data_IF_670041475420
#
_entry.id   IF_670041475420
#
_cell.length_a   1.000
_cell.length_b   1.000
_cell.length_c   1.000
_cell.angle_alpha   90.00
_cell.angle_beta   90.00
_cell.angle_gamma   90.00
#
_symmetry.space_group_name_H-M   'P 1'
#
loop_
_entity.id
_entity.type
_entity.pdbx_description
1 polymer ?
#
# COMPACT_ATOMS: atom_id res chain seq x y z
N UNK A 1 46.37 7.44 5.59
CA UNK A 1 45.61 7.07 4.52
C UNK A 1 44.07 6.32 4.77
N UNK A 2 43.25 7.14 3.67
CA UNK A 2 42.01 6.97 3.43
C UNK A 2 41.48 5.82 3.37
N UNK A 3 40.43 5.34 3.83
CA UNK A 3 39.02 4.79 3.75
C UNK A 3 38.37 4.58 4.54
N UNK A 4 37.22 5.40 4.44
CA UNK A 4 35.65 5.71 3.79
C UNK A 4 35.03 4.36 4.18
N UNK A 5 33.92 4.81 4.51
CA UNK A 5 32.61 3.86 5.07
C UNK A 5 32.87 2.76 5.61
N UNK A 6 31.27 2.53 6.45
CA UNK A 6 30.00 2.78 5.76
C UNK A 6 29.22 4.05 6.24
N UNK A 7 28.84 5.03 5.59
CA UNK A 7 27.83 6.01 5.80
C UNK A 7 26.57 5.95 5.11
N UNK A 8 26.76 4.78 4.41
CA UNK A 8 25.85 4.64 3.40
C UNK A 8 24.41 3.36 3.50
N UNK A 9 24.72 2.63 5.17
CA UNK A 9 23.28 1.93 5.29
C UNK A 9 22.27 3.29 5.63
N UNK A 10 21.80 3.34 4.41
CA UNK A 10 20.34 3.78 3.93
C UNK A 10 19.29 3.24 4.81
N UNK A 11 18.72 3.98 5.70
CA UNK A 11 17.88 2.86 6.55
C UNK A 11 16.76 2.70 5.99
N UNK A 12 17.08 0.91 5.70
CA UNK A 12 15.96 0.49 4.97
C UNK A 12 15.05 0.48 5.45
N UNK A 13 13.85 0.76 4.77
CA UNK A 13 12.43 0.99 4.59
C UNK A 13 12.25 0.31 6.31
N UNK A 14 11.72 1.19 7.45
CA UNK A 14 11.22 0.70 8.25
C UNK A 14 10.35 -0.81 7.92
N UNK A 15 10.78 -2.09 8.17
CA UNK A 15 9.67 -3.28 8.46
C UNK A 15 8.63 -2.99 8.95
N UNK A 16 7.71 -3.17 8.20
CA UNK A 16 6.45 -2.67 9.06
C UNK A 16 5.80 -3.75 9.80
N UNK A 17 5.41 -3.73 11.51
CA UNK A 17 4.95 -4.88 11.90
C UNK A 17 3.83 -5.63 11.13
N UNK A 18 3.98 -6.84 11.31
CA UNK A 18 3.00 -7.42 10.08
C UNK A 18 1.46 -7.19 10.71
N UNK A 19 0.93 -6.75 12.17
CA UNK A 19 -0.34 -6.43 12.23
C UNK A 19 -0.61 -5.09 11.71
N UNK A 20 0.85 -3.97 11.91
CA UNK A 20 0.29 -2.73 11.06
C UNK A 20 -0.16 -3.54 9.47
N UNK A 21 0.98 -3.58 9.11
CA UNK A 21 0.77 -4.27 7.66
C UNK A 21 -0.56 -4.38 7.34
N UNK A 22 -1.39 -5.37 8.48
CA UNK A 22 -2.82 -6.20 7.90
C UNK A 22 -3.34 -5.08 7.93
N UNK A 23 -3.44 -4.33 9.08
CA UNK A 23 -4.28 -3.30 9.24
C UNK A 23 -4.23 -2.31 7.70
N UNK A 24 -3.15 -1.76 7.13
CA UNK A 24 -3.27 -1.18 6.11
C UNK A 24 -3.18 -1.65 4.90
N UNK A 25 -3.09 -3.00 4.96
CA UNK A 25 -3.76 -3.66 3.80
C UNK A 25 -5.22 -3.44 3.65
N UNK A 26 -5.85 -3.70 4.87
CA UNK A 26 -7.31 -3.78 4.64
C UNK A 26 -7.96 -2.65 4.73
N UNK A 27 -7.26 -1.27 5.27
CA UNK A 27 -7.50 -0.20 5.32
C UNK A 27 -7.80 0.42 3.01
N UNK A 28 -6.66 -0.15 2.68
CA UNK A 28 -6.62 -0.24 1.36
C UNK A 28 -6.98 -0.60 0.14
N UNK A 29 -8.13 -1.75 0.98
CA UNK A 29 -8.88 -2.67 0.20
C UNK A 29 -10.23 -2.14 0.23
N UNK A 30 -10.52 -1.35 1.30
CA UNK A 30 -11.65 -0.29 1.77
C UNK A 30 -11.97 0.71 0.83
N UNK A 31 -10.85 1.58 0.94
CA UNK A 31 -10.12 2.61 0.06
C UNK A 31 -10.25 2.43 -1.67
N UNK A 32 -9.77 1.32 -2.11
CA UNK A 32 -9.60 0.63 -3.79
C UNK A 32 -11.33 0.45 -3.93
N UNK A 33 -12.11 -0.27 -3.31
CA UNK A 33 -13.73 -0.26 -3.81
C UNK A 33 -14.28 1.30 -3.63
N UNK A 34 -13.94 2.23 -2.96
CA UNK A 34 -14.77 3.69 -2.94
C UNK A 34 -13.83 4.20 -4.26
N UNK A 35 -12.58 4.11 -4.85
CA UNK A 35 -12.50 5.24 -5.39
C UNK A 35 -12.58 5.27 -7.04
N UNK A 36 -12.46 6.26 -7.87
CA UNK A 36 -12.95 6.32 -8.94
C UNK A 36 -12.02 5.50 -9.84
N UNK A 37 -12.57 4.35 -11.04
CA UNK A 37 -12.33 3.62 -11.81
C UNK A 37 -11.21 4.51 -12.85
N UNK A 38 -11.05 6.00 -12.87
CA UNK A 38 -10.18 6.16 -13.26
C UNK A 38 -8.99 6.32 -12.57
N UNK A 39 -9.03 6.66 -11.27
CA UNK A 39 -7.93 6.80 -10.21
C UNK A 39 -6.90 5.49 -9.73
N UNK A 40 -7.68 4.56 -10.19
CA UNK A 40 -7.17 2.86 -10.23
C UNK A 40 -5.62 2.39 -10.81
N UNK A 41 -5.01 2.57 -9.95
CA UNK A 41 -3.97 2.01 -10.51
C UNK A 41 -3.70 0.95 -11.35
N UNK A 42 -3.24 0.50 -12.27
CA UNK A 42 -3.55 -0.75 -13.40
C UNK A 42 -3.19 -1.83 -12.90
N UNK A 43 -1.71 -2.22 -11.93
CA UNK A 43 -2.00 -3.22 -10.98
C UNK A 43 -3.01 -3.56 -9.82
N UNK A 44 -3.87 -2.58 -9.84
CA UNK A 44 -4.65 -3.35 -8.59
C UNK A 44 -6.06 -3.40 -9.89
N UNK A 45 -6.37 -3.14 -10.53
CA UNK A 45 -7.38 -3.06 -11.23
C UNK A 45 -8.00 -4.52 -10.95
N UNK A 46 -7.48 -5.55 -11.27
CA UNK A 46 -7.40 -6.96 -10.85
C UNK A 46 -8.28 -7.66 -9.28
N UNK A 47 -7.41 -6.68 -8.30
CA UNK A 47 -7.88 -6.35 -7.18
C UNK A 47 -9.05 -5.55 -6.76
N UNK A 48 -9.57 -4.81 -7.46
CA UNK A 48 -11.09 -4.30 -7.32
C UNK A 48 -12.10 -4.54 -8.10
N UNK A 49 -11.76 -5.74 -8.30
CA UNK A 49 -12.94 -6.57 -9.36
C UNK A 49 -13.16 -7.97 -8.03
N UNK A 50 -12.05 -8.43 -7.27
CA UNK A 50 -12.61 -9.10 -6.14
C UNK A 50 -13.91 -8.92 -5.63
N UNK A 51 -14.85 -10.05 -4.97
CA UNK A 51 -15.71 -9.82 -3.94
C UNK A 51 -14.75 -8.66 -2.67
N UNK A 52 -15.83 -7.90 -2.22
CA UNK A 52 -14.96 -6.87 -1.32
C UNK A 52 -14.63 -7.42 0.16
N UNK A 53 -14.88 -8.43 0.40
CA UNK A 53 -14.78 -9.57 1.49
C UNK A 53 -13.34 -10.05 1.20
N UNK A 54 -12.93 -9.90 0.12
CA UNK A 54 -11.46 -11.36 -0.56
C UNK A 54 -10.45 -10.29 -1.15
N UNK A 55 -10.69 -8.91 -1.31
CA UNK A 55 -9.79 -7.65 -1.29
C UNK A 55 -8.19 -8.02 -0.80
N UNK A 56 -8.68 -7.87 0.84
CA UNK A 56 -7.69 -7.71 1.52
C UNK A 56 -6.92 -9.18 2.01
N UNK A 57 -7.54 -9.84 1.32
CA UNK A 57 -6.93 -11.72 1.80
C UNK A 57 -5.90 -12.07 0.57
N UNK A 58 -7.04 -11.73 -0.63
CA UNK A 58 -6.29 -12.07 -2.16
C UNK A 58 -5.10 -11.87 -2.66
N UNK A 59 -5.68 -9.86 -2.27
CA UNK A 59 -5.61 -9.27 -3.33
C UNK A 59 -3.97 -8.12 -2.23
N UNK A 60 -3.58 -9.37 -0.88
CA UNK A 60 -2.89 -8.73 0.16
C UNK A 60 -1.65 -8.20 -0.72
N UNK A 61 -0.71 -8.98 -1.50
CA UNK A 61 0.83 -8.43 -1.58
C UNK A 61 0.40 -7.90 -2.99
N UNK A 62 -0.54 -7.29 -3.78
CA UNK A 62 -0.42 -6.24 -4.88
C UNK A 62 -0.72 -4.83 -3.95
N UNK A 63 -2.00 -4.90 -2.77
CA UNK A 63 -2.14 -4.00 -2.63
C UNK A 63 -0.75 -3.35 -1.84
N UNK A 64 -0.34 -4.17 -1.35
CA UNK A 64 0.67 -3.56 0.03
C UNK A 64 2.14 -2.84 -1.06
N UNK A 65 1.96 -3.32 -2.35
CA UNK A 65 3.49 -2.99 -3.03
C UNK A 65 2.74 -1.75 -3.40
N UNK A 66 1.22 -1.50 -4.05
CA UNK A 66 0.36 -0.05 -4.50
C UNK A 66 0.89 0.78 -3.07
N UNK A 67 0.43 0.41 -1.58
CA UNK A 67 0.91 1.32 -0.97
C UNK A 67 2.33 1.76 -0.55
N UNK A 68 3.34 1.18 -1.14
CA UNK A 68 5.04 1.14 -0.89
C UNK A 68 4.97 2.11 -2.76
N UNK A 69 4.52 1.60 -3.61
CA UNK A 69 5.37 2.06 -4.87
C UNK A 69 4.61 3.11 -5.52
N UNK A 70 3.18 3.51 -5.07
CA UNK A 70 2.46 4.64 -5.59
C UNK A 70 1.68 5.66 -4.59
N UNK A 71 2.60 6.58 -4.66
CA UNK A 71 2.19 8.14 -3.58
C UNK A 71 0.70 8.60 -4.08
N UNK A 72 -0.02 8.63 -5.47
CA UNK A 72 -1.41 8.85 -5.63
C UNK A 72 -2.14 7.79 -4.98
N UNK A 73 -1.89 6.47 -5.04
CA UNK A 73 -2.66 5.15 -4.59
C UNK A 73 -2.44 5.51 -2.70
N UNK A 74 -1.45 5.65 -2.35
CA UNK A 74 -1.48 5.68 -0.72
C UNK A 74 -2.13 7.28 -0.63
N UNK A 75 -1.83 8.28 -0.99
CA UNK A 75 -2.35 9.93 -0.44
C UNK A 75 -4.20 9.43 -0.37
N UNK A 76 -4.40 8.55 -1.76
CA UNK A 76 -6.19 8.27 -1.55
C UNK A 76 -6.47 7.18 -0.67
N UNK A 77 -5.72 6.12 0.21
CA UNK A 77 -6.52 5.68 0.95
C UNK A 77 -5.88 6.43 2.34
N UNK A 78 -4.64 7.42 2.93
CA UNK A 78 -5.11 8.27 3.76
C UNK A 78 -6.09 8.80 3.63
N UNK A 79 -6.64 9.46 2.87
CA UNK A 79 -7.57 10.61 2.92
C UNK A 79 -9.29 9.79 2.70
N UNK A 80 -9.19 8.86 2.68
CA UNK A 80 -10.51 7.54 2.63
C UNK A 80 -10.14 7.67 4.28
N UNK A 81 -9.25 7.49 5.40
CA UNK A 81 -9.17 6.97 6.50
C UNK A 81 -9.64 8.63 7.09
N UNK A 82 -8.76 9.62 6.63
CA UNK A 82 -8.87 10.64 7.60
C UNK A 82 -10.51 11.16 7.67
N UNK A 83 -11.68 10.73 6.97
CA UNK A 83 -12.89 11.28 6.33
C UNK A 83 -13.44 10.50 7.52
N UNK A 84 -12.92 9.26 8.03
CA UNK A 84 -14.28 8.71 9.26
C UNK A 84 -14.07 9.30 10.52
#
# INVERSE_FOLDING_TARGET
MVADGPEDALPGEPDVPPSVRSLLVAAAADALGALDAALVPVALQRVRAFAPRRRATAGAAPLWRGLVDDAGFRHAVAAAWSRE
#
